data_IF_348436654992
#
_entry.id   IF_348436654992
#
_cell.length_a   1.000
_cell.length_b   1.000
_cell.length_c   1.000
_cell.angle_alpha   90.00
_cell.angle_beta   90.00
_cell.angle_gamma   90.00
#
_symmetry.space_group_name_H-M   'P 1'
#
loop_
_entity.id
_entity.type
_entity.pdbx_description
1 polymer ?
#
# COMPACT_ATOMS: atom_id res chain seq x y z
N UNK A 1 13.39 13.77 -4.88
CA UNK A 1 14.48 12.06 -4.50
C UNK A 1 14.69 11.19 -5.93
N UNK A 2 16.06 10.89 -5.22
CA UNK A 2 16.30 9.89 -7.03
C UNK A 2 15.91 8.43 -6.86
N UNK A 3 14.80 8.32 -6.81
CA UNK A 3 14.04 6.86 -6.62
C UNK A 3 13.86 6.55 -8.50
N UNK A 4 14.82 4.82 -8.83
CA UNK A 4 14.78 4.51 -9.71
C UNK A 4 13.62 3.26 -9.85
N UNK A 5 13.78 2.70 -8.64
CA UNK A 5 13.22 1.07 -8.49
C UNK A 5 12.84 0.88 -7.30
N UNK A 6 11.37 0.85 -7.31
CA UNK A 6 10.12 0.68 -6.63
C UNK A 6 10.15 -0.88 -6.46
N UNK A 7 9.57 -0.91 -4.69
CA UNK A 7 9.12 -2.19 -4.73
C UNK A 7 8.39 -2.27 -3.77
N UNK A 8 6.91 -2.73 -4.41
CA UNK A 8 5.42 -2.65 -3.61
C UNK A 8 5.10 -3.92 -3.05
N UNK A 9 4.90 -4.06 -2.06
CA UNK A 9 5.17 -5.58 -0.97
C UNK A 9 3.01 -5.51 -0.76
N UNK A 10 2.70 -6.96 -0.06
CA UNK A 10 1.77 -7.19 0.91
C UNK A 10 3.02 -8.30 1.45
N UNK A 11 3.38 -8.02 2.92
CA UNK A 11 4.45 -8.43 3.54
C UNK A 11 3.98 -9.81 4.11
N UNK A 12 4.71 -10.37 4.11
CA UNK A 12 4.40 -12.43 4.52
C UNK A 12 3.46 -12.37 5.90
N UNK A 13 2.86 -11.65 5.99
CA UNK A 13 1.68 -11.66 7.52
C UNK A 13 0.83 -13.00 7.32
N UNK A 14 0.56 -13.54 6.68
CA UNK A 14 -0.77 -14.40 6.49
C UNK A 14 -1.87 -13.72 5.64
N UNK A 15 -3.10 -14.87 4.98
CA UNK A 15 -3.84 -14.36 4.31
C UNK A 15 -4.97 -13.47 5.47
N UNK A 16 -4.94 -12.58 4.46
CA UNK A 16 -6.12 -11.54 5.06
C UNK A 16 -6.85 -10.77 4.22
N UNK A 17 -7.80 -10.48 4.28
CA UNK A 17 -9.23 -9.28 3.32
C UNK A 17 -8.48 -7.79 3.49
N UNK A 18 -7.63 -7.19 2.61
CA UNK A 18 -6.85 -6.38 2.86
C UNK A 18 -8.01 -4.95 1.93
N UNK A 19 -8.94 -4.83 2.66
CA UNK A 19 -9.98 -3.78 2.54
C UNK A 19 -10.39 -2.64 3.15
N UNK A 20 -10.71 -1.42 2.72
CA UNK A 20 -10.90 -0.39 4.55
C UNK A 20 -12.13 -0.75 4.61
N UNK A 21 -12.92 -1.82 3.91
CA UNK A 21 -14.58 -1.97 4.60
C UNK A 21 -14.33 -3.59 5.45
N UNK A 22 -13.75 -4.41 5.69
CA UNK A 22 -12.76 -5.60 6.30
C UNK A 22 -11.46 -6.12 6.11
N UNK A 23 -11.19 -5.98 7.07
CA UNK A 23 -9.67 -6.42 7.51
C UNK A 23 -9.72 -7.82 8.57
N UNK A 24 -9.90 -8.92 8.29
CA UNK A 24 -9.91 -10.35 8.50
C UNK A 24 -9.12 -11.39 7.89
N UNK A 25 -8.62 -11.91 8.59
CA UNK A 25 -8.25 -13.62 8.13
C UNK A 25 -8.99 -14.24 7.32
N UNK A 26 -8.41 -15.17 6.04
CA UNK A 26 -9.26 -15.44 4.86
C UNK A 26 -8.57 -16.60 5.16
N UNK A 27 -7.83 -17.34 5.85
CA UNK A 27 -7.70 -18.76 5.95
C UNK A 27 -8.54 -19.76 6.44
N UNK A 28 -9.04 -20.95 5.61
CA UNK A 28 -9.87 -21.87 5.90
C UNK A 28 -10.90 -21.07 5.25
N UNK A 29 -11.23 -20.26 4.67
CA UNK A 29 -12.44 -19.42 4.31
C UNK A 29 -12.34 -19.90 2.78
N UNK A 30 -13.66 -21.00 2.42
CA UNK A 30 -13.71 -21.85 1.06
C UNK A 30 -14.51 -21.13 0.34
N UNK A 31 -14.92 -20.04 0.63
CA UNK A 31 -16.28 -19.26 -0.29
C UNK A 31 -15.30 -17.55 -0.46
N UNK A 32 -14.53 -17.26 0.07
CA UNK A 32 -13.62 -15.84 -0.65
C UNK A 32 -12.07 -15.74 -1.52
N UNK A 33 -12.82 -14.99 -2.78
CA UNK A 33 -11.54 -15.63 -3.73
C UNK A 33 -10.48 -14.56 -2.61
N UNK A 34 -9.11 -14.66 -2.82
CA UNK A 34 -8.42 -14.01 -2.89
C UNK A 34 -8.07 -12.65 -3.43
N UNK A 35 -8.28 -11.36 -3.36
CA UNK A 35 -8.15 -10.39 -4.30
C UNK A 35 -7.08 -10.01 -4.40
N UNK A 36 -7.04 -9.48 -5.35
CA UNK A 36 -5.32 -9.00 -6.37
C UNK A 36 -5.21 -7.90 -5.69
N UNK A 37 -4.02 -7.23 -5.21
CA UNK A 37 -3.46 -6.35 -4.43
C UNK A 37 -3.58 -5.19 -5.43
N UNK A 38 -4.87 -4.16 -5.80
CA UNK A 38 -5.14 -3.75 -6.78
C UNK A 38 -4.80 -2.35 -6.61
N UNK A 39 -4.94 -1.74 -4.89
CA UNK A 39 -4.05 -0.88 -4.18
C UNK A 39 -2.41 -0.52 -4.68
N UNK A 40 -1.60 -1.60 -4.43
CA UNK A 40 -0.47 -1.99 -4.75
C UNK A 40 -0.48 -1.73 -6.32
N UNK A 41 -1.17 -1.97 -7.21
CA UNK A 41 -1.71 -1.93 -8.80
C UNK A 41 -1.64 -0.61 -9.53
N UNK A 42 -2.22 0.25 -8.57
CA UNK A 42 -2.77 1.32 -9.01
C UNK A 42 -1.37 2.60 -8.80
N UNK A 43 -0.80 2.13 -7.51
CA UNK A 43 0.37 3.00 -6.78
C UNK A 43 1.75 2.65 -7.83
N UNK A 44 1.86 1.19 -8.16
CA UNK A 44 3.11 1.02 -9.15
C UNK A 44 2.43 1.78 -10.31
N UNK A 45 1.32 1.61 -10.68
CA UNK A 45 1.40 2.53 -12.01
C UNK A 45 1.10 3.96 -12.78
N UNK A 46 1.13 4.49 -11.36
CA UNK A 46 1.52 5.67 -10.69
C UNK A 46 3.35 6.31 -11.07
N UNK A 47 3.45 5.47 -10.11
CA UNK A 47 5.13 5.17 -10.03
C UNK A 47 5.44 4.79 -11.52
N UNK A 48 5.06 4.21 -11.97
CA UNK A 48 5.58 3.73 -13.85
C UNK A 48 5.70 4.89 -14.79
N UNK A 49 4.45 5.44 -14.34
CA UNK A 49 4.33 6.74 -15.38
C UNK A 49 5.27 8.07 -14.51
N UNK A 50 5.95 7.81 -13.69
CA UNK A 50 6.69 8.87 -12.99
C UNK A 50 8.38 8.45 -13.95
N UNK A 51 7.97 7.72 -14.13
CA UNK A 51 9.89 7.09 -14.98
C UNK A 51 10.10 5.86 -14.47
N UNK A 52 9.68 5.67 -12.68
CA UNK A 52 10.08 4.12 -12.10
C UNK A 52 9.73 3.08 -12.24
N UNK A 53 11.08 2.29 -12.29
CA UNK A 53 11.25 0.82 -12.83
C UNK A 53 10.20 0.23 -11.19
N UNK A 54 8.75 -0.83 -11.18
CA UNK A 54 8.02 -1.18 -10.35
C UNK A 54 8.02 -2.84 -10.49
N UNK A 55 8.49 -3.02 -8.95
CA UNK A 55 7.96 -4.68 -8.86
C UNK A 55 6.95 -4.41 -7.98
N UNK A 56 5.45 -5.46 -7.93
CA UNK A 56 4.87 -5.64 -7.11
C UNK A 56 4.74 -7.40 -6.31
N UNK A 57 4.38 -7.70 -4.96
CA UNK A 57 4.64 -8.90 -4.75
C UNK A 57 3.81 -9.06 -3.31
N UNK A 58 2.97 -10.08 -3.50
CA UNK A 58 1.61 -10.76 -2.39
C UNK A 58 2.32 -11.99 -1.48
N UNK A 59 3.37 -11.61 -0.91
CA UNK A 59 3.75 -12.68 -0.39
C UNK A 59 2.68 -13.58 0.56
N UNK A 60 1.73 -13.13 0.62
CA UNK A 60 0.83 -14.01 1.57
C UNK A 60 0.34 -15.34 0.33
N UNK A 61 -0.06 -14.35 -0.38
CA UNK A 61 -0.86 -15.44 -2.05
C UNK A 61 -0.16 -15.95 -2.39
N UNK A 62 1.54 -15.85 -3.04
CA UNK A 62 2.56 -16.85 -3.11
C UNK A 62 3.10 -17.81 -1.83
N UNK A 63 2.07 -17.94 -1.09
CA UNK A 63 2.88 -18.52 0.17
C UNK A 63 4.50 -18.38 0.54
N UNK A 64 4.64 -17.39 0.15
CA UNK A 64 5.97 -16.84 0.62
C UNK A 64 6.50 -16.54 1.89
N UNK A 65 7.57 -16.22 2.64
CA UNK A 65 7.88 -15.91 3.89
C UNK A 65 8.46 -14.50 3.84
N UNK A 66 9.10 -14.74 5.36
CA UNK A 66 10.17 -13.75 5.41
C UNK A 66 11.56 -13.92 4.83
N UNK A 67 12.20 -14.91 4.75
CA UNK A 67 13.38 -15.09 4.04
C UNK A 67 13.40 -14.78 2.39
N UNK A 68 12.08 -15.34 1.76
CA UNK A 68 11.79 -14.85 0.22
C UNK A 68 11.90 -13.18 0.59
N UNK A 69 11.31 -12.43 1.17
CA UNK A 69 11.38 -10.71 1.16
C UNK A 69 12.99 -10.50 1.39
N UNK A 70 13.51 -11.13 1.93
CA UNK A 70 15.08 -10.88 2.50
C UNK A 70 15.61 -10.96 1.33
N UNK A 71 15.53 -12.31 0.25
CA UNK A 71 16.30 -12.86 -0.69
C UNK A 71 15.67 -11.77 -1.80
N UNK A 72 14.79 -11.25 -2.23
CA UNK A 72 13.95 -10.23 -3.16
C UNK A 72 14.64 -8.84 -2.68
N UNK A 73 14.29 -8.52 -1.90
CA UNK A 73 15.06 -6.97 -1.24
C UNK A 73 16.73 -7.12 -2.15
N UNK A 74 17.58 -8.26 -1.64
CA UNK A 74 18.92 -8.17 -2.21
C UNK A 74 18.94 -8.64 -3.48
N UNK A 75 17.81 -8.71 -3.86
CA UNK A 75 18.58 -8.90 -5.60
C UNK A 75 17.62 -7.89 -6.02
N UNK A 76 16.74 -7.38 -6.39
CA UNK A 76 15.68 -6.35 -6.83
C UNK A 76 16.69 -5.05 -6.19
N UNK A 77 17.52 -4.88 -5.25
CA UNK A 77 17.52 -3.80 -4.57
C UNK A 77 16.96 -2.49 -5.18
N UNK A 78 15.96 -2.37 -4.11
CA UNK A 78 14.87 -1.18 -4.58
C UNK A 78 15.64 0.24 -3.83
N UNK A 79 15.17 1.27 -4.28
CA UNK A 79 15.46 2.19 -3.64
C UNK A 79 14.64 2.94 -2.89
N UNK A 80 12.90 2.30 -2.63
CA UNK A 80 12.24 2.57 -2.39
C UNK A 80 11.15 1.31 -2.16
N UNK A 81 11.14 0.74 -0.93
CA UNK A 81 9.67 -0.11 -0.60
C UNK A 81 8.73 0.49 0.28
N UNK A 82 7.55 0.07 -0.54
CA UNK A 82 6.24 0.14 -0.34
C UNK A 82 5.18 -0.78 0.39
N UNK A 83 5.02 -0.19 1.43
CA UNK A 83 4.04 -1.51 2.14
C UNK A 83 2.54 -1.17 2.25
N UNK A 84 1.79 -2.38 1.86
CA UNK A 84 0.59 -2.17 2.51
C UNK A 84 0.23 -2.70 3.45
N UNK A 85 -0.53 -1.88 4.46
CA UNK A 85 -0.80 -2.47 5.98
C UNK A 85 -2.38 -2.72 6.33
N UNK A 86 -2.58 -3.42 7.01
CA UNK A 86 -3.72 -3.34 7.67
C UNK A 86 -3.80 -3.28 9.10
N UNK A 87 -4.73 -2.70 10.02
CA UNK A 87 -4.68 -3.06 11.32
C UNK A 87 -4.67 -4.26 12.24
N UNK A 88 -5.18 -4.85 11.65
CA UNK A 88 -4.67 -6.58 12.81
C UNK A 88 -3.23 -7.30 12.00
N UNK A 89 -2.83 -6.61 11.19
CA UNK A 89 -1.28 -7.32 10.82
C UNK A 89 0.06 -5.81 10.83
N UNK A 90 -0.94 -4.89 11.76
CA UNK A 90 0.60 -3.84 11.53
C UNK A 90 1.77 -3.76 12.06
N UNK A 91 1.90 -4.70 13.35
CA UNK A 91 3.54 -4.88 13.59
C UNK A 91 3.87 -5.54 13.04
N UNK A 92 3.30 -6.64 12.92
CA UNK A 92 4.02 -7.84 11.92
C UNK A 92 4.15 -7.26 10.52
N UNK A 93 3.37 -6.64 9.44
CA UNK A 93 3.80 -5.82 8.44
C UNK A 93 4.95 -4.28 8.22
N UNK A 94 5.11 -4.00 9.82
CA UNK A 94 5.78 -3.07 9.46
C UNK A 94 7.70 -3.59 9.59
N UNK A 95 7.66 -5.34 10.29
CA UNK A 95 8.76 -5.72 10.01
C UNK A 95 9.75 -5.76 9.01
N UNK A 96 9.08 -5.62 7.74
CA UNK A 96 9.18 -5.07 6.50
C UNK A 96 10.27 -4.41 6.37
N UNK A 97 10.08 -3.06 6.99
CA UNK A 97 10.86 -1.58 7.45
C UNK A 97 12.23 -2.39 7.61
N UNK A 98 12.11 -2.90 9.05
CA UNK A 98 13.38 -3.07 9.66
C UNK A 98 14.08 -4.21 8.79
N UNK A 99 13.65 -5.42 7.99
CA UNK A 99 14.33 -6.29 7.16
C UNK A 99 14.88 -5.55 5.96
N UNK A 100 14.65 -4.37 5.64
CA UNK A 100 14.90 -3.67 4.43
C UNK A 100 15.99 -2.65 4.65
N UNK A 101 16.06 -2.18 5.83
CA UNK A 101 16.95 -1.10 6.25
C UNK A 101 18.22 -1.87 7.04
N UNK A 102 17.95 -3.39 7.28
CA UNK A 102 18.88 -3.96 7.77
C UNK A 102 20.24 -4.42 6.27
N UNK A 103 19.28 -4.54 4.92
CA UNK A 103 19.69 -4.65 3.74
C UNK A 103 20.45 -3.68 3.02
N UNK A 104 19.83 -2.59 2.93
CA UNK A 104 20.24 -1.24 2.98
C UNK A 104 19.58 -0.15 3.72
N UNK A 105 20.16 0.89 3.92
CA UNK A 105 19.91 1.51 5.14
C UNK A 105 19.38 2.91 5.02
N UNK A 106 20.02 3.03 3.42
CA UNK A 106 19.26 4.14 2.38
C UNK A 106 18.32 4.10 1.75
N UNK A 107 17.43 2.85 1.56
CA UNK A 107 16.14 2.38 1.32
C UNK A 107 15.10 3.17 1.79
N UNK A 108 14.15 4.06 1.00
CA UNK A 108 13.02 4.42 1.77
C UNK A 108 11.87 3.57 1.87
N UNK A 109 11.45 3.96 2.92
CA UNK A 109 10.25 2.71 3.52
C UNK A 109 9.07 3.87 3.81
N UNK A 110 8.23 3.26 2.85
CA UNK A 110 6.93 4.18 2.46
C UNK A 110 5.51 3.10 3.03
N UNK A 111 4.77 3.35 3.89
CA UNK A 111 3.49 2.65 4.29
C UNK A 111 2.49 3.19 4.12
N UNK A 112 1.04 2.21 3.62
CA UNK A 112 0.29 3.15 3.50
C UNK A 112 -1.15 2.32 4.36
N UNK A 113 -1.94 2.76 4.72
CA UNK A 113 -3.77 1.53 5.26
C UNK A 113 -4.58 2.57 5.66
N UNK A 114 -5.45 2.39 5.89
CA UNK A 114 -6.77 3.08 6.14
C UNK A 114 -6.00 3.45 8.05
N UNK A 115 -5.03 2.55 8.93
CA UNK A 115 -4.91 2.59 10.21
C UNK A 115 -4.33 4.11 10.36
N UNK A 116 -3.53 4.84 9.36
CA UNK A 116 -2.87 6.09 9.20
C UNK A 116 -3.64 6.95 9.25
N UNK A 117 -5.10 6.69 8.98
CA UNK A 117 -6.37 8.24 9.43
C UNK A 117 -6.53 8.86 10.72
N UNK A 118 -5.60 8.07 11.53
CA UNK A 118 -5.49 8.41 12.77
C UNK A 118 -4.30 8.44 13.58
N UNK A 119 -3.50 7.07 13.25
CA UNK A 119 -2.51 6.72 13.87
C UNK A 119 -1.09 7.15 13.56
N UNK A 120 -0.69 8.14 12.48
CA UNK A 120 0.02 7.93 11.40
C UNK A 120 1.40 8.61 12.39
N UNK A 121 1.39 9.28 13.35
CA UNK A 121 2.11 10.16 13.94
C UNK A 121 3.06 8.92 15.03
N UNK A 122 2.11 8.64 15.71
CA UNK A 122 2.26 7.50 16.90
C UNK A 122 3.19 5.79 16.40
N UNK A 123 2.36 5.91 15.16
CA UNK A 123 3.42 4.69 14.36
C UNK A 123 4.75 4.97 14.11
N UNK A 124 4.61 6.38 13.75
CA UNK A 124 6.21 6.75 12.50
C UNK A 124 7.24 7.33 13.78
N UNK A 125 6.43 7.24 15.33
CA UNK A 125 7.43 7.40 16.49
C UNK A 125 7.65 5.86 17.04
N UNK A 126 6.96 5.14 17.08
CA UNK A 126 7.30 3.09 17.38
C UNK A 126 8.04 2.74 16.34
N UNK A 127 7.87 2.97 15.48
CA UNK A 127 8.75 2.73 14.15
C UNK A 127 9.73 3.03 13.31
N UNK A 128 10.89 2.94 13.74
CA UNK A 128 12.21 3.80 13.44
C UNK A 128 12.77 3.84 12.16
N UNK A 129 12.58 2.31 11.55
CA UNK A 129 12.78 2.17 10.38
C UNK A 129 11.66 2.27 9.10
N UNK A 130 10.81 3.16 9.77
CA UNK A 130 9.48 3.29 8.42
C UNK A 130 9.85 4.95 8.33
N UNK A 131 10.26 5.78 7.22
CA UNK A 131 10.39 6.53 7.10
C UNK A 131 8.97 7.89 6.48
N UNK A 132 8.18 7.29 6.16
CA UNK A 132 6.84 8.13 5.35
C UNK A 132 5.63 7.00 5.77
N UNK A 133 4.49 7.81 5.80
CA UNK A 133 3.52 6.92 5.97
C UNK A 133 2.67 7.85 5.03
N UNK A 134 1.66 7.46 4.13
CA UNK A 134 0.06 7.71 2.73
C UNK A 134 -0.96 7.39 4.10
N UNK A 135 -1.72 8.31 4.09
CA UNK A 135 -3.26 9.17 4.50
C UNK A 135 -3.77 9.16 3.35
N UNK A 136 -5.00 8.42 3.43
CA UNK A 136 -6.06 8.29 2.23
C UNK A 136 -5.75 7.88 1.74
N UNK A 137 -6.15 8.49 0.28
CA UNK A 137 -6.19 7.81 -1.01
C UNK A 137 -4.02 7.79 -1.39
N UNK A 138 -4.18 6.90 -1.83
CA UNK A 138 -2.24 6.82 -2.21
C UNK A 138 -2.03 6.74 -3.49
N UNK A 139 -3.00 6.83 -4.44
CA UNK A 139 -1.89 6.41 -5.61
C UNK A 139 -1.04 7.73 -6.44
N UNK A 140 -1.90 9.09 -6.06
CA UNK A 140 -1.06 10.03 -6.61
C UNK A 140 -0.21 10.48 -5.40
N UNK A 141 -0.34 10.27 -4.44
CA UNK A 141 0.25 10.71 -3.11
C UNK A 141 1.80 9.58 -3.10
N UNK A 142 1.96 8.26 -3.58
CA UNK A 142 3.44 7.89 -3.87
C UNK A 142 3.95 8.78 -5.39
N UNK A 143 3.46 8.89 -5.94
CA UNK A 143 4.28 9.63 -7.03
C UNK A 143 4.49 11.00 -6.79
N UNK A 144 3.99 11.72 -6.26
CA UNK A 144 4.02 13.29 -5.36
C UNK A 144 5.24 12.88 -4.42
N UNK A 145 5.43 12.15 -3.83
CA UNK A 145 6.97 11.82 -3.15
C UNK A 145 7.94 11.92 -3.82
N UNK A 146 8.55 11.88 -5.58
CA UNK A 146 9.20 12.11 -6.47
C UNK A 146 9.27 13.42 -7.60
N UNK A 147 8.01 13.88 -7.42
CA UNK A 147 8.06 14.99 -8.24
C UNK A 147 8.17 16.19 -7.31
N UNK A 148 8.14 15.93 -5.94
CA UNK A 148 8.11 17.38 -4.96
C UNK A 148 9.61 17.33 -4.48
N UNK A 149 10.41 18.35 -4.52
CA UNK A 149 11.94 18.61 -3.48
C UNK A 149 11.62 18.38 -2.33
N UNK A 150 10.93 18.84 -1.49
CA UNK A 150 10.55 18.83 -0.14
C UNK A 150 8.96 17.87 0.07
N UNK A 151 9.09 17.22 1.23
CA UNK A 151 7.97 16.14 1.66
C UNK A 151 6.59 17.24 2.45
N UNK A 152 7.37 18.24 2.65
CA UNK A 152 6.29 19.05 3.22
C UNK A 152 5.51 19.39 2.63
N UNK A 153 5.45 19.58 1.11
CA UNK A 153 4.83 20.51 0.06
C UNK A 153 4.15 18.54 -0.69
N UNK A 154 4.22 17.45 -0.23
CA UNK A 154 3.18 16.13 -0.60
C UNK A 154 1.98 16.54 0.53
N UNK A 155 1.14 16.74 0.15
CA UNK A 155 -0.30 16.31 0.61
C UNK A 155 -0.41 15.08 1.19
N UNK A 156 -0.93 14.86 2.57
CA UNK A 156 -1.50 13.27 2.92
C UNK A 156 -0.39 12.56 3.41
N UNK A 157 0.70 13.17 3.74
CA UNK A 157 1.89 12.18 4.35
C UNK A 157 2.04 12.70 5.57
N UNK A 158 2.62 11.35 6.50
CA UNK A 158 3.12 12.18 7.53
C UNK A 158 4.52 11.32 8.04
N UNK A 159 5.73 11.95 7.80
CA UNK A 159 7.13 11.73 7.87
C UNK A 159 8.38 11.73 8.78
N UNK A 160 9.25 11.12 8.99
CA UNK A 160 10.32 11.49 10.19
C UNK A 160 11.34 12.43 9.30
N UNK A 161 11.55 13.46 9.43
CA UNK A 161 13.08 14.74 9.23
C UNK A 161 13.55 14.98 10.48
N UNK A 162 15.08 15.00 10.27
CA UNK A 162 15.80 15.37 11.44
C UNK A 162 15.48 14.64 13.02
N UNK A 163 14.79 13.20 12.90
CA UNK A 163 14.69 12.88 14.19
C UNK A 163 13.07 13.21 14.58
N UNK A 164 12.74 14.45 13.77
CA UNK A 164 10.80 14.77 14.08
C UNK A 164 10.11 14.14 13.67
N UNK A 165 8.73 13.74 13.87
CA UNK A 165 7.74 13.22 13.08
C UNK A 165 7.37 14.60 12.61
N UNK A 166 6.87 14.93 11.64
CA UNK A 166 5.85 15.59 10.75
C UNK A 166 4.73 15.59 9.88
N UNK A 167 4.03 15.86 9.73
CA UNK A 167 2.75 15.52 9.33
C UNK A 167 2.29 16.84 8.22
N UNK A 168 2.37 16.15 7.14
CA UNK A 168 1.14 17.42 6.02
C UNK A 168 -0.37 17.57 6.51
N UNK A 169 -0.89 18.73 5.47
CA UNK A 169 -2.29 19.14 5.10
C UNK A 169 -2.53 17.56 4.77
N UNK A 170 -3.96 17.52 5.01
CA UNK A 170 -4.95 16.11 4.06
C UNK A 170 -4.98 16.43 2.96
N UNK A 171 -4.46 15.14 2.09
CA UNK A 171 -4.82 15.65 0.59
C UNK A 171 -6.23 15.00 0.32
N UNK A 172 -6.51 16.33 -0.65
CA UNK A 172 -7.71 16.30 -1.12
C UNK A 172 -8.36 14.55 -1.33
N UNK A 173 -9.52 14.76 -1.85
CA UNK A 173 -10.30 13.15 -2.43
C UNK A 173 -10.31 13.42 -3.87
N UNK A 174 -10.25 12.36 -4.46
CA UNK A 174 -9.75 12.53 -6.06
C UNK A 174 -11.27 12.69 -6.38
N UNK A 175 -11.85 13.36 -7.42
CA UNK A 175 -12.68 13.68 -8.08
C UNK A 175 -13.52 13.14 -8.98
N UNK A 176 -11.90 12.73 -9.64
CA UNK A 176 -11.93 12.65 -11.29
C UNK A 176 -11.20 10.98 -10.91
N UNK A 177 -12.11 9.81 -10.98
CA UNK A 177 -11.53 8.94 -11.31
C UNK A 177 -10.83 7.88 -12.59
N UNK A 178 -11.38 8.87 -13.98
CA UNK A 178 -10.52 8.90 -14.78
C UNK A 178 -9.31 9.51 -15.05
N UNK A 179 -8.71 10.21 -13.94
CA UNK A 179 -7.24 10.98 -14.02
C UNK A 179 -6.01 9.65 -13.63
N UNK A 180 -6.79 8.56 -12.82
CA UNK A 180 -5.77 7.81 -12.11
C UNK A 180 -5.71 6.60 -13.88
N UNK A 181 -4.41 6.36 -13.70
CA UNK A 181 -3.53 5.92 -14.58
C UNK A 181 -4.31 4.05 -14.21
N UNK A 182 -4.97 2.97 -15.49
CA UNK A 182 -5.06 1.35 -15.57
C UNK A 182 -3.75 1.45 -14.18
N UNK A 183 -4.63 0.81 -13.37
CA UNK A 183 -3.60 -0.76 -12.74
C UNK A 183 -2.87 -1.26 -13.27
N UNK A 184 -1.35 -1.63 -12.31
CA UNK A 184 -0.17 -2.31 -13.37
C UNK A 184 -0.47 -3.51 -13.13
N UNK A 185 -1.45 -4.17 -13.97
CA UNK A 185 -1.93 -5.89 -13.99
C UNK A 185 -0.73 -6.81 -14.13
N UNK A 186 -0.02 -5.73 -15.42
CA UNK A 186 0.91 -6.94 -15.78
C UNK A 186 2.14 -7.23 -14.50
N UNK A 187 2.62 -6.24 -13.65
CA UNK A 187 3.33 -6.43 -12.76
C UNK A 187 2.52 -7.60 -11.71
N UNK A 188 1.49 -8.12 -11.59
CA UNK A 188 0.93 -8.91 -10.75
C UNK A 188 0.57 -10.47 -11.38
N UNK A 189 1.21 -11.73 -10.33
CA UNK A 189 0.68 -13.03 -10.77
C UNK A 189 -0.92 -13.54 -10.75
N UNK A 190 -1.70 -12.86 -11.78
CA UNK A 190 -3.27 -12.88 -12.19
C UNK A 190 -3.37 -14.30 -11.89
N UNK A 191 -2.75 -15.37 -12.08
CA UNK A 191 -2.84 -17.04 -12.01
C UNK A 191 -3.34 -17.49 -10.16
N UNK A 192 -2.89 -16.50 -9.47
CA UNK A 192 -2.98 -16.48 -7.92
C UNK A 192 -4.26 -16.17 -7.42
N UNK A 193 -5.14 -15.39 -8.52
CA UNK A 193 -6.65 -14.76 -8.06
C UNK A 193 -7.67 -15.51 -8.74
N UNK A 194 -8.16 -16.31 -8.16
CA UNK A 194 -8.99 -17.55 -8.54
C UNK A 194 -9.96 -17.48 -7.87
N UNK A 195 -11.49 -17.89 -8.30
CA UNK A 195 -12.91 -17.96 -7.97
C UNK A 195 -12.83 -19.23 -7.08
N UNK A 196 -12.91 -19.47 -5.93
CA UNK A 196 -13.15 -20.88 -4.98
C UNK A 196 -13.62 -21.91 -5.00
N UNK A 197 -14.79 -21.76 -5.87
CA UNK A 197 -15.66 -22.78 -6.67
C UNK A 197 -15.30 -23.29 -8.24
N UNK A 198 -15.60 -22.29 -8.85
CA UNK A 198 -15.01 -22.49 -10.55
C UNK A 198 -13.23 -23.05 -10.65
N UNK A 199 -12.07 -22.36 -9.36
CA UNK A 199 -10.89 -21.96 -9.86
C UNK A 199 -10.86 -21.33 -10.98
N UNK A 200 -11.47 -20.66 -11.41
CA UNK A 200 -11.38 -19.84 -12.74
C UNK A 200 -10.62 -18.42 -12.45
N UNK A 201 -9.76 -18.34 -13.33
CA UNK A 201 -9.36 -16.58 -13.11
C UNK A 201 -10.21 -15.43 -12.73
N UNK A 202 -10.40 -14.73 -11.90
CA UNK A 202 -10.71 -13.77 -11.40
C UNK A 202 -10.33 -11.96 -11.55
N UNK A 203 -10.72 -11.31 -11.82
CA UNK A 203 -10.15 -9.89 -12.59
C UNK A 203 -11.18 -8.97 -11.74
N UNK A 204 -10.38 -7.68 -10.50
CA UNK A 204 -11.29 -7.07 -9.91
C UNK A 204 -11.05 -6.02 -10.45
N UNK A 205 -12.14 -4.54 -10.60
CA UNK A 205 -12.36 -3.70 -10.99
C UNK A 205 -12.88 -3.00 -9.90
N UNK A 206 -12.54 -1.81 -9.71
CA UNK A 206 -12.77 -0.56 -8.81
C UNK A 206 -13.92 0.14 -9.92
N UNK A 207 -14.97 0.08 -9.77
CA UNK A 207 -15.61 1.01 -10.33
C UNK A 207 -16.13 2.49 -9.76
N UNK A 208 -16.12 2.53 -8.96
CA UNK A 208 -15.95 4.03 -8.06
C UNK A 208 -15.33 4.02 -6.71
N UNK A 209 -15.60 5.10 -5.45
CA UNK A 209 -15.08 5.03 -4.32
C UNK A 209 -16.16 5.87 -3.66
N UNK A 210 -15.51 5.87 -2.43
CA UNK A 210 -16.65 6.58 -1.05
C UNK A 210 -17.67 5.87 -1.11
N UNK A 211 -18.29 6.43 -0.13
CA UNK A 211 -19.92 5.59 0.35
C UNK A 211 -20.47 6.68 1.21
N UNK A 212 -21.64 7.04 0.99
CA UNK A 212 -22.62 8.07 1.72
C UNK A 212 -23.09 7.32 3.20
N UNK A 213 -22.94 6.00 3.67
CA UNK A 213 -23.33 5.27 4.28
C UNK A 213 -22.41 5.86 5.96
N UNK A 214 -22.86 5.97 7.36
CA UNK A 214 -21.84 6.14 8.42
C UNK A 214 -21.95 4.91 9.64
N UNK A 215 -21.29 3.65 8.57
CA UNK A 215 -21.83 2.68 9.98
C UNK A 215 -19.81 2.96 10.53
N UNK A 216 -20.33 2.47 11.59
CA UNK A 216 -19.18 2.96 13.09
C UNK A 216 -17.79 2.07 12.88
N UNK A 217 -18.43 1.33 11.97
CA UNK A 217 -17.00 0.09 11.88
C UNK A 217 -16.52 0.07 10.70
N UNK A 218 -16.69 0.86 9.30
CA UNK A 218 -16.13 0.93 8.04
C UNK A 218 -15.06 2.74 7.95
N UNK A 219 -13.85 1.97 7.67
CA UNK A 219 -12.70 2.82 7.36
C UNK A 219 -12.87 3.79 5.87
N UNK A 220 -13.96 3.02 5.17
CA UNK A 220 -14.10 3.99 3.58
C UNK A 220 -14.66 5.12 3.60
N UNK A 221 -15.60 5.78 4.64
CA UNK A 221 -15.63 7.13 4.86
C UNK A 221 -14.24 8.21 4.69
N UNK A 222 -13.38 7.86 5.87
CA UNK A 222 -12.38 8.23 6.12
C UNK A 222 -11.26 8.18 5.46
N UNK A 223 -10.79 7.31 4.49
CA UNK A 223 -9.89 7.18 3.72
C UNK A 223 -10.66 7.70 2.22
N UNK A 224 -12.11 7.56 1.32
CA UNK A 224 -12.68 7.98 0.16
C UNK A 224 -13.75 8.53 0.24
N UNK A 225 -13.75 9.41 1.76
CA UNK A 225 -15.12 10.35 1.59
C UNK A 225 -16.48 9.43 1.56
N UNK A 226 -17.46 10.45 2.34
CA UNK A 226 -18.99 10.11 2.04
C UNK A 226 -19.37 10.00 0.68
N UNK A 227 -19.14 10.53 0.19
CA UNK A 227 -19.50 10.74 -1.36
C UNK A 227 -19.33 9.59 -2.41
N UNK A 228 -20.39 9.19 -2.71
CA UNK A 228 -19.36 7.84 -3.61
C UNK A 228 -19.13 8.89 -4.88
N UNK A 229 -17.98 8.04 -5.85
CA UNK A 229 -17.67 8.53 -7.06
C UNK A 229 -17.40 7.50 -8.18
N UNK A 230 -17.68 8.10 -9.04
CA UNK A 230 -17.46 7.20 -10.28
C UNK A 230 -16.67 7.79 -11.34
#
# INVERSE_FOLDING_TARGET
>A
MNIKRAFLIYPPTGLYMRDDRCQAPTEGMTAQPHRAPMDLAYMAASLEKAGVECRVKDYPSERQGWDDLTHDIKVIRPDMLVISIITPTINEDLKACKVAKEICNDILTVSKGAHYMKNDEEVLKEWPDLDIVIRGECEFAVSDLLLNDNLSDVPGIAYRENGNVLKTKDRPLLEDLDSLPFPARHLLNNNLYITPDTREPIAFIHVGRGCPHKCIFCAVPAVSGYKFKI
#
